data_IF_384294733007
#
_entry.id   IF_384294733007
#
_cell.length_a   1.000
_cell.length_b   1.000
_cell.length_c   1.000
_cell.angle_alpha   90.00
_cell.angle_beta   90.00
_cell.angle_gamma   90.00
#
_symmetry.space_group_name_H-M   'P 1'
#
loop_
_entity.id
_entity.type
_entity.pdbx_description
1 polymer ?
#
# COMPACT_ATOMS: atom_id res chain seq x y z
N UNK A 1 7.35 1.56 -18.87
CA UNK A 1 6.74 2.82 -19.24
C UNK A 1 6.88 4.25 -18.50
N UNK A 2 7.53 4.42 -17.02
CA UNK A 2 7.38 5.02 -16.44
C UNK A 2 9.06 5.10 -16.16
N UNK A 3 10.16 4.27 -17.09
CA UNK A 3 11.74 4.33 -16.67
C UNK A 3 12.05 3.19 -15.43
N UNK A 4 12.99 3.17 -15.03
CA UNK A 4 13.81 2.11 -14.25
C UNK A 4 13.55 1.70 -12.95
N UNK A 5 13.21 1.26 -12.24
CA UNK A 5 13.25 1.03 -10.95
C UNK A 5 14.00 2.16 -9.36
N UNK A 6 15.17 2.56 -9.75
CA UNK A 6 15.82 3.01 -9.34
C UNK A 6 15.74 4.63 -9.56
N UNK A 7 15.04 5.25 -10.80
CA UNK A 7 14.80 6.38 -11.01
C UNK A 7 13.07 6.79 -11.00
N UNK A 8 12.47 5.60 -11.04
CA UNK A 8 10.87 5.81 -10.58
C UNK A 8 10.34 4.08 -10.27
N UNK A 9 9.82 4.40 -8.79
CA UNK A 9 9.06 3.39 -8.00
C UNK A 9 8.22 3.51 -7.80
N UNK A 10 7.84 2.54 -6.88
CA UNK A 10 5.88 2.64 -6.56
C UNK A 10 5.38 3.67 -6.01
N UNK A 11 6.35 4.64 -5.24
CA UNK A 11 5.73 5.95 -3.91
C UNK A 11 5.49 6.58 -5.43
N UNK A 12 6.12 6.88 -6.86
CA UNK A 12 5.91 7.78 -7.73
C UNK A 12 4.55 7.57 -8.52
N UNK A 13 4.15 6.79 -8.39
CA UNK A 13 2.96 6.25 -9.00
C UNK A 13 1.51 6.82 -8.03
N UNK A 14 1.90 6.99 -6.66
CA UNK A 14 1.10 7.51 -5.94
C UNK A 14 0.22 8.84 -6.19
N UNK A 15 1.41 10.06 -6.63
CA UNK A 15 0.57 11.11 -6.92
C UNK A 15 -0.06 11.39 -8.55
N UNK A 16 0.12 10.51 -9.44
CA UNK A 16 -0.82 10.21 -10.31
C UNK A 16 -2.03 9.88 -10.25
N UNK A 17 -2.41 9.15 -9.03
CA UNK A 17 -3.45 8.88 -8.62
C UNK A 17 -4.61 9.84 -8.04
N UNK A 18 -5.80 10.56 -9.36
CA UNK A 18 -6.20 11.93 -8.54
C UNK A 18 -8.15 11.15 -8.56
N UNK A 19 -7.77 10.83 -8.47
CA UNK A 19 -9.56 10.07 -8.11
C UNK A 19 -10.85 10.97 -8.90
N UNK A 20 -10.23 11.59 -9.92
CA UNK A 20 -11.29 12.78 -10.12
C UNK A 20 -12.76 12.23 -10.63
N UNK A 21 -13.03 11.38 -10.87
CA UNK A 21 -14.22 10.29 -11.45
C UNK A 21 -14.74 9.61 -10.32
N UNK A 22 -13.97 9.82 -9.22
CA UNK A 22 -14.69 8.76 -8.13
C UNK A 22 -15.52 9.12 -7.66
N UNK A 23 -16.83 8.57 -7.61
CA UNK A 23 -18.12 9.14 -7.16
C UNK A 23 -18.78 7.92 -6.08
N UNK A 24 -18.59 7.51 -4.88
CA UNK A 24 -19.04 6.65 -4.26
C UNK A 24 -20.35 6.54 -4.27
N UNK A 25 -21.26 7.64 -3.69
CA UNK A 25 -22.59 7.69 -3.80
C UNK A 25 -22.94 6.80 -5.44
N UNK A 26 -23.09 7.86 -6.22
CA UNK A 26 -23.57 7.45 -7.41
C UNK A 26 -23.15 5.77 -7.90
N UNK A 27 -22.18 5.04 -7.52
CA UNK A 27 -21.74 3.59 -7.43
C UNK A 27 -22.35 2.93 -6.68
N UNK A 28 -22.54 3.53 -5.54
CA UNK A 28 -23.44 2.22 -4.29
C UNK A 28 -24.63 2.86 -4.59
N UNK A 29 -25.62 3.85 -4.84
CA UNK A 29 -26.69 3.92 -5.33
C UNK A 29 -27.24 2.67 -6.41
N UNK A 30 -26.20 2.64 -7.44
CA UNK A 30 -26.46 1.47 -8.66
C UNK A 30 -26.15 0.06 -7.91
N UNK A 31 -25.36 -0.04 -7.31
CA UNK A 31 -25.23 -1.22 -6.44
C UNK A 31 -26.91 -1.86 -5.84
N UNK A 32 -26.50 -0.77 -4.96
CA UNK A 32 -27.98 -0.93 -3.99
C UNK A 32 -29.18 -1.40 -5.21
N UNK A 33 -29.52 -0.76 -6.70
CA UNK A 33 -30.53 -1.02 -7.35
C UNK A 33 -30.41 -2.21 -7.66
N UNK A 34 -29.19 -2.86 -8.03
CA UNK A 34 -29.27 -4.24 -8.43
C UNK A 34 -29.33 -5.30 -7.89
N UNK A 35 -29.63 -4.93 -6.42
CA UNK A 35 -29.62 -6.28 -5.09
C UNK A 35 -28.44 -6.39 -4.14
N UNK A 36 -27.85 -5.55 -4.25
CA UNK A 36 -26.55 -5.74 -3.46
C UNK A 36 -27.24 -5.12 -1.62
N UNK A 37 -26.81 -5.98 -0.66
CA UNK A 37 -26.84 -5.85 0.70
C UNK A 37 -25.73 -5.47 1.34
N UNK A 38 -24.82 -5.57 1.22
CA UNK A 38 -23.49 -5.39 1.82
C UNK A 38 -22.28 -4.63 0.83
N UNK A 39 -21.63 -3.93 0.89
CA UNK A 39 -20.51 -3.21 0.24
C UNK A 39 -19.20 -3.38 1.10
N UNK A 40 -18.01 -4.28 0.50
CA UNK A 40 -16.90 -3.95 1.20
C UNK A 40 -16.08 -3.46 0.55
N UNK A 41 -14.86 -2.38 1.07
CA UNK A 41 -13.89 -1.13 0.84
C UNK A 41 -13.01 -2.35 0.95
N UNK A 42 -12.04 -1.84 -0.17
CA UNK A 42 -10.89 -2.45 0.30
C UNK A 42 -9.76 -1.11 0.95
N UNK A 43 -9.44 -1.05 2.49
CA UNK A 43 -8.88 -0.28 2.80
C UNK A 43 -7.47 0.02 3.02
N UNK A 44 -6.93 -1.39 2.43
CA UNK A 44 -5.28 -1.31 1.95
C UNK A 44 -4.86 -2.53 1.37
N UNK A 45 -3.51 -2.51 0.27
CA UNK A 45 -3.42 -3.88 -0.24
C UNK A 45 -1.80 -4.20 0.01
N UNK A 46 -0.89 -5.06 -0.71
CA UNK A 46 0.08 -4.83 -0.50
C UNK A 46 1.17 -3.83 -0.36
N UNK A 47 0.51 -3.03 -1.54
CA UNK A 47 1.21 -1.67 -1.89
C UNK A 47 1.38 -0.86 -0.32
N UNK A 48 0.54 -1.52 0.70
CA UNK A 48 1.16 -0.66 1.81
C UNK A 48 0.55 0.71 2.12
N UNK A 49 -0.14 1.23 0.96
CA UNK A 49 -0.85 2.45 1.14
C UNK A 49 -2.58 2.40 1.72
N UNK A 50 -2.32 3.33 2.76
CA UNK A 50 -3.68 3.09 3.20
C UNK A 50 -4.89 4.57 2.78
N UNK A 51 -6.03 3.62 2.61
CA UNK A 51 -7.27 4.56 1.27
C UNK A 51 -8.10 5.10 2.77
N UNK A 52 -7.75 5.87 4.13
CA UNK A 52 -8.45 6.79 5.18
C UNK A 52 -6.75 7.62 5.56
N UNK A 53 -7.71 8.50 6.33
CA UNK A 53 -6.93 9.28 7.31
C UNK A 53 -6.60 8.29 8.19
N UNK A 54 -5.64 7.53 8.48
CA UNK A 54 -4.31 7.07 8.54
C UNK A 54 -3.13 7.28 9.88
N UNK A 55 -3.56 7.05 11.42
CA UNK A 55 -2.90 7.45 12.09
C UNK A 55 -1.64 6.71 12.17
N UNK A 56 -1.26 5.42 11.57
CA UNK A 56 -0.25 4.89 11.91
C UNK A 56 0.51 5.09 10.73
N UNK A 57 0.59 5.23 9.44
CA UNK A 57 0.78 4.84 8.12
C UNK A 57 0.34 6.39 7.30
N UNK A 58 1.31 7.04 7.44
CA UNK A 58 1.69 8.72 6.44
C UNK A 58 1.90 8.72 5.35
N UNK A 59 1.90 7.41 5.00
CA UNK A 59 1.52 7.26 3.21
C UNK A 59 0.04 6.33 2.82
N UNK A 60 -0.75 7.63 2.95
CA UNK A 60 -2.19 7.14 3.34
C UNK A 60 -2.85 8.14 1.80
N UNK A 61 -4.24 7.96 1.11
CA UNK A 61 -4.87 8.87 0.42
C UNK A 61 -5.40 10.01 0.99
N UNK A 62 -5.27 10.43 2.01
CA UNK A 62 -5.31 12.00 2.85
C UNK A 62 -4.17 12.27 2.71
N UNK A 63 -3.15 11.78 2.54
CA UNK A 63 -2.06 12.69 2.75
C UNK A 63 -1.41 13.30 1.32
N UNK A 64 -1.86 12.28 0.31
CA UNK A 64 -0.96 12.32 -1.29
C UNK A 64 -1.96 11.71 -2.16
N UNK A 65 -1.81 11.53 -3.43
CA UNK A 65 -2.25 11.18 -4.52
C UNK A 65 -3.90 12.01 -4.80
N UNK A 66 -5.05 11.13 -3.87
CA UNK A 66 -6.55 11.90 -4.64
C UNK A 66 -6.45 12.66 -3.22
N UNK A 67 -5.87 12.70 -2.09
CA UNK A 67 -6.16 13.52 -1.28
C UNK A 67 -7.56 13.63 -0.77
N UNK A 68 -7.57 12.45 -0.27
CA UNK A 68 -9.11 12.07 0.40
C UNK A 68 -9.00 10.71 1.03
N UNK A 69 -10.33 10.80 1.52
CA UNK A 69 -10.74 9.99 2.58
C UNK A 69 -11.33 8.86 1.61
N UNK A 70 -11.01 8.03 0.89
CA UNK A 70 -11.37 7.06 0.03
C UNK A 70 -12.32 5.99 1.08
N UNK A 71 -11.86 5.51 2.07
CA UNK A 71 -12.95 4.63 3.07
C UNK A 71 -14.03 5.21 3.51
N UNK A 72 -13.62 6.63 3.88
CA UNK A 72 -14.93 6.79 4.32
C UNK A 72 -15.99 7.36 3.85
N UNK A 73 -15.73 7.92 2.23
CA UNK A 73 -16.40 8.24 1.27
C UNK A 73 -17.14 6.86 0.64
N UNK A 74 -16.48 5.40 0.83
CA UNK A 74 -17.24 4.38 0.40
C UNK A 74 -18.30 4.03 1.78
N UNK A 75 -17.87 4.23 3.15
CA UNK A 75 -18.60 4.16 4.20
C UNK A 75 -20.46 4.82 4.01
N UNK A 76 -19.80 6.06 4.05
CA UNK A 76 -20.63 7.43 3.70
C UNK A 76 -21.56 6.94 2.57
N UNK A 77 -21.62 6.42 1.74
CA UNK A 77 -22.01 6.11 0.33
C UNK A 77 -22.76 4.87 1.05
N UNK A 78 -22.35 3.76 1.49
CA UNK A 78 -23.45 2.34 1.85
C UNK A 78 -23.82 2.61 2.79
N UNK A 79 -23.47 3.41 3.70
CA UNK A 79 -24.54 4.14 4.84
C UNK A 79 -26.00 4.59 4.57
N UNK A 80 -25.71 5.49 2.91
CA UNK A 80 -26.72 6.06 3.18
C UNK A 80 -27.83 5.21 1.97
N UNK A 81 -27.09 4.46 1.06
CA UNK A 81 -28.26 3.75 0.44
C UNK A 81 -28.37 2.31 1.29
N UNK A 82 -28.61 2.07 2.68
CA UNK A 82 -28.96 1.07 2.90
C UNK A 82 -28.19 -0.12 3.03
N UNK A 83 -26.54 -0.11 2.81
CA UNK A 83 -25.96 -0.98 2.72
C UNK A 83 -25.12 -1.57 3.66
N UNK A 84 -25.37 -2.62 4.26
CA UNK A 84 -24.10 -3.13 5.03
C UNK A 84 -22.36 -2.80 4.82
N UNK A 85 -21.60 -2.25 5.90
CA UNK A 85 -20.47 -1.56 4.86
C UNK A 85 -19.27 -2.80 5.77
N UNK A 86 -18.43 -3.04 5.39
CA UNK A 86 -17.00 -3.73 5.72
C UNK A 86 -15.64 -3.25 5.14
N UNK A 87 -14.49 -3.65 6.04
CA UNK A 87 -13.18 -3.17 5.45
C UNK A 87 -12.52 -4.49 5.24
N UNK A 88 -12.02 -4.74 3.51
CA UNK A 88 -10.86 -5.32 3.56
C UNK A 88 -9.61 -5.26 4.13
N UNK A 89 -7.93 -5.45 5.09
CA UNK A 89 -6.89 -5.20 4.87
C UNK A 89 -6.60 -5.99 4.21
N UNK A 90 -5.70 -5.79 3.25
CA UNK A 90 -4.52 -6.67 2.94
C UNK A 90 -3.31 -6.12 2.84
N UNK A 91 -2.58 -5.52 3.51
CA UNK A 91 -0.95 -5.40 3.95
C UNK A 91 -0.44 -5.85 4.81
N UNK A 92 -1.38 -7.04 5.56
CA UNK A 92 -0.54 -8.38 5.92
C UNK A 92 0.82 -9.31 5.50
N UNK A 93 1.33 -8.70 4.18
CA UNK A 93 2.10 -8.96 3.56
C UNK A 93 2.91 -8.25 2.72
N UNK A 94 3.00 -7.12 2.79
CA UNK A 94 3.34 -5.91 2.16
C UNK A 94 5.20 -5.84 2.39
N UNK A 95 5.37 -6.18 3.32
CA UNK A 95 7.01 -6.33 4.03
C UNK A 95 7.37 -7.43 2.72
N UNK A 96 6.83 -8.54 2.24
CA UNK A 96 7.72 -9.73 1.68
C UNK A 96 7.38 -9.17 0.04
N UNK A 97 6.07 -8.43 -0.10
CA UNK A 97 5.66 -7.89 -1.52
C UNK A 97 6.93 -6.71 -2.12
N UNK A 98 7.65 -5.92 -1.11
CA UNK A 98 8.07 -5.24 -1.61
C UNK A 98 9.71 -5.98 -1.55
N UNK A 99 10.27 -7.02 -1.42
CA UNK A 99 11.49 -7.75 -1.72
C UNK A 99 12.04 -7.02 -2.76
N UNK A 100 11.66 -6.81 -3.84
CA UNK A 100 12.19 -6.79 -5.37
C UNK A 100 12.39 -4.95 -5.49
N UNK A 101 11.33 -4.32 -4.29
CA UNK A 101 11.83 -2.71 -4.61
C UNK A 101 13.21 -2.75 -3.87
N UNK A 102 14.13 -3.45 -2.90
CA UNK A 102 15.13 -3.31 -2.19
C UNK A 102 16.06 -3.87 -3.07
N UNK A 103 16.23 -4.34 -4.17
CA UNK A 103 16.91 -4.96 -4.93
C UNK A 103 17.74 -4.08 -5.92
N UNK A 104 18.37 -4.69 -7.11
CA UNK A 104 19.17 -4.02 -7.81
C UNK A 104 19.32 -4.95 -9.30
N UNK A 105 19.31 -4.86 -10.42
CA UNK A 105 19.70 -5.75 -11.42
C UNK A 105 20.96 -6.36 -11.75
N UNK A 106 20.92 -7.52 -11.73
CA UNK A 106 21.72 -8.01 -11.65
C UNK A 106 22.86 -8.55 -13.20
N UNK A 107 22.16 -7.74 -14.39
CA UNK A 107 22.57 -7.65 -15.19
C UNK A 107 22.32 -6.20 -15.96
N UNK A 108 22.96 -6.13 -17.32
CA UNK A 108 22.72 -5.09 -18.42
C UNK A 108 23.16 -3.87 -17.34
N UNK A 109 22.75 -2.51 -17.96
CA UNK A 109 23.68 -1.57 -17.93
C UNK A 109 23.51 -0.86 -16.68
N UNK A 110 22.84 -0.79 -15.76
CA UNK A 110 22.17 -0.56 -14.41
C UNK A 110 22.47 -1.57 -13.53
N UNK A 111 23.15 -3.17 -13.75
CA UNK A 111 23.78 -3.76 -13.14
C UNK A 111 23.82 -3.33 -11.45
N UNK A 112 23.76 -3.44 -10.22
CA UNK A 112 24.11 -2.99 -9.02
C UNK A 112 23.29 -1.80 -8.57
N UNK A 113 22.61 -1.34 -9.68
CA UNK A 113 22.11 -0.04 -9.28
C UNK A 113 20.71 -0.05 -7.84
N UNK A 114 21.01 0.28 -6.47
CA UNK A 114 19.34 -0.30 -6.29
C UNK A 114 18.80 0.65 -6.30
N UNK A 115 17.26 -0.03 -6.35
CA UNK A 115 16.15 0.34 -6.46
C UNK A 115 15.38 1.54 -5.60
N UNK A 116 14.51 2.02 -5.96
CA UNK A 116 14.41 2.90 -5.50
C UNK A 116 13.34 2.54 -3.55
N UNK A 117 13.25 1.50 -3.58
CA UNK A 117 13.26 0.39 -1.84
C UNK A 117 13.97 1.16 -1.12
N UNK A 118 15.60 1.08 -1.38
CA UNK A 118 16.47 1.68 -0.54
C UNK A 118 16.34 2.70 -0.52
N UNK A 119 16.01 4.11 -0.11
CA UNK A 119 15.86 5.55 -0.31
C UNK A 119 14.80 5.23 1.10
N UNK A 120 15.58 6.52 1.87
CA UNK A 120 15.33 6.75 3.23
C UNK A 120 14.38 7.93 3.19
N UNK A 121 13.98 8.63 4.38
CA UNK A 121 13.93 9.95 4.50
C UNK A 121 14.44 11.03 4.14
N UNK A 122 15.95 11.16 4.37
CA UNK A 122 17.09 11.87 4.13
C UNK A 122 16.99 12.56 2.67
N UNK A 123 16.53 11.18 1.66
CA UNK A 123 16.58 11.19 0.07
C UNK A 123 15.39 12.13 -0.67
N UNK A 124 14.50 12.36 0.59
CA UNK A 124 13.27 13.48 0.16
C UNK A 124 13.57 14.69 0.00
N UNK A 125 14.45 15.31 0.49
CA UNK A 125 14.60 16.62 0.77
C UNK A 125 14.65 17.45 -0.89
N UNK A 126 13.89 18.24 -1.22
CA UNK A 126 13.50 19.06 -2.84
C UNK A 126 12.54 17.95 -3.18
N UNK A 127 12.17 17.02 -3.19
CA UNK A 127 11.53 16.18 -3.67
C UNK A 127 9.57 16.06 -3.27
N UNK A 128 8.88 15.73 -3.93
CA UNK A 128 7.63 15.61 -3.64
C UNK A 128 6.93 14.99 -2.71
N UNK A 129 8.02 14.09 -1.89
CA UNK A 129 7.87 13.21 -0.75
C UNK A 129 9.00 13.82 0.72
N UNK A 130 9.02 15.05 0.83
CA UNK A 130 9.79 15.84 0.94
C UNK A 130 9.24 15.47 2.53
N UNK A 131 9.73 14.54 3.85
CA UNK A 131 9.22 14.75 5.20
C UNK A 131 8.13 13.48 5.53
N UNK A 132 8.32 12.62 3.95
CA UNK A 132 7.77 10.96 4.02
C UNK A 132 9.23 10.24 4.33
N UNK A 133 8.90 9.12 4.74
CA UNK A 133 9.91 8.01 4.65
C UNK A 133 9.26 7.05 3.60
N UNK A 134 10.19 6.66 2.96
CA UNK A 134 9.80 5.77 1.65
C UNK A 134 10.06 4.10 2.77
N UNK A 135 10.47 3.92 3.51
CA UNK A 135 11.19 2.73 4.63
C UNK A 135 9.35 2.70 4.91
N UNK A 136 8.65 3.56 5.50
CA UNK A 136 6.92 3.48 5.86
C UNK A 136 6.29 2.93 5.11
N UNK A 137 6.58 3.28 3.65
CA UNK A 137 5.77 2.51 2.72
C UNK A 137 6.29 0.91 2.33
N UNK A 138 7.43 1.10 2.10
CA UNK A 138 8.41 -0.25 1.29
C UNK A 138 8.76 -1.11 2.15
N UNK A 139 8.53 -0.90 3.53
CA UNK A 139 8.20 -2.27 4.75
C UNK A 139 10.39 -2.88 4.81
N UNK A 140 10.71 -1.99 4.69
CA UNK A 140 12.45 -2.20 4.22
C UNK A 140 13.14 -2.82 5.36
N UNK A 141 12.95 -2.65 6.66
CA UNK A 141 13.32 -3.24 8.09
C UNK A 141 13.47 -4.38 7.92
N UNK A 142 12.88 -5.52 6.90
CA UNK A 142 13.41 -6.74 6.99
C UNK A 142 14.36 -7.36 6.19
N UNK A 143 14.50 -8.12 7.09
CA UNK A 143 15.58 -9.19 5.89
C UNK A 143 15.21 -9.63 4.78
N UNK A 144 15.93 -10.10 3.84
CA UNK A 144 15.68 -10.08 2.45
C UNK A 144 15.60 -11.74 2.24
N UNK A 145 14.83 -12.05 1.84
CA UNK A 145 14.76 -13.73 1.31
C UNK A 145 15.70 -14.56 0.86
N UNK A 146 16.41 -15.92 1.41
CA UNK A 146 17.44 -15.50 0.53
C UNK A 146 17.10 -16.56 -0.57
N UNK A 147 17.55 -16.49 -1.64
CA UNK A 147 17.41 -16.76 -3.33
C UNK A 147 16.28 -16.13 -3.81
N UNK A 148 15.70 -15.22 -3.36
CA UNK A 148 14.38 -14.08 -3.76
C UNK A 148 14.61 -14.02 -5.21
N UNK A 149 15.52 -13.97 -6.13
CA UNK A 149 16.09 -13.77 -7.50
C UNK A 149 15.42 -15.20 -8.32
N UNK A 150 15.54 -16.38 -8.04
CA UNK A 150 15.51 -17.20 -8.62
C UNK A 150 14.03 -17.89 -8.65
N UNK A 151 13.01 -17.45 -7.98
CA UNK A 151 11.59 -17.66 -7.73
C UNK A 151 10.60 -16.28 -7.97
N UNK A 152 11.21 -15.28 -8.20
CA UNK A 152 10.38 -13.86 -8.22
C UNK A 152 9.63 -14.19 -6.94
N UNK A 153 9.91 -12.64 -6.08
CA UNK A 153 8.43 -12.52 -4.73
C UNK A 153 7.60 -12.68 -4.40
N UNK A 154 6.93 -12.83 -5.77
CA UNK A 154 5.32 -13.42 -5.49
C UNK A 154 5.33 -14.96 -5.13
N UNK A 155 6.08 -15.81 -5.53
CA UNK A 155 6.05 -17.20 -4.83
C UNK A 155 6.69 -17.31 -4.06
N UNK A 156 7.37 -16.62 -3.02
CA UNK A 156 7.97 -16.66 -1.60
C UNK A 156 6.60 -16.16 -0.51
N UNK A 157 6.07 -15.04 -1.45
CA UNK A 157 5.04 -14.68 -0.36
C UNK A 157 3.63 -15.66 0.29
N UNK A 158 3.82 -16.26 -0.57
CA UNK A 158 3.01 -17.61 -0.03
C UNK A 158 3.98 -19.18 0.59
N UNK A 159 5.17 -18.93 0.57
CA UNK A 159 6.01 -20.00 1.17
C UNK A 159 6.79 -19.63 2.37
N UNK A 160 5.31 -20.00 3.39
CA UNK A 160 6.14 -19.65 4.82
C UNK A 160 7.12 -20.81 5.04
N UNK A 161 7.92 -20.06 5.69
CA UNK A 161 9.37 -21.15 6.26
C UNK A 161 10.25 -21.34 5.68
N UNK A 162 10.32 -21.06 4.21
CA UNK A 162 11.38 -22.12 3.17
C UNK A 162 12.46 -20.62 2.35
N UNK A 163 13.20 -20.08 3.12
CA UNK A 163 13.71 -19.13 2.45
C UNK A 163 13.10 -18.00 2.20
N UNK A 164 12.08 -17.87 3.22
CA UNK A 164 11.39 -15.85 3.48
C UNK A 164 11.30 -15.51 4.62
N UNK A 165 11.50 -14.29 4.43
CA UNK A 165 11.52 -13.61 5.75
C UNK A 165 10.73 -13.32 6.28
N UNK A 166 10.43 -13.85 7.94
CA UNK A 166 9.30 -13.27 8.82
C UNK A 166 9.19 -12.21 9.09
N UNK A 167 7.83 -11.56 9.41
CA UNK A 167 7.52 -9.98 9.42
C UNK A 167 8.36 -9.92 10.95
N UNK A 168 8.57 -8.51 11.06
CA UNK A 168 9.47 -7.68 12.61
C UNK A 168 7.69 -7.67 13.46
N UNK A 169 8.81 -7.86 14.54
CA UNK A 169 7.15 -7.36 15.78
C UNK A 169 6.91 -6.03 15.42
N UNK A 170 8.03 -5.06 14.91
CA UNK A 170 7.20 -3.81 14.40
C UNK A 170 6.45 -4.11 13.87
N UNK A 171 6.36 -4.45 12.31
CA UNK A 171 5.50 -4.53 11.36
C UNK A 171 4.48 -5.08 11.56
N UNK A 172 4.06 -6.44 12.67
CA UNK A 172 3.43 -6.75 13.53
C UNK A 172 2.21 -5.57 14.34
N UNK A 173 3.32 -5.43 14.95
CA UNK A 173 2.42 -3.97 15.37
C UNK A 173 2.23 -3.23 15.31
N UNK A 174 2.89 -2.43 14.00
CA UNK A 174 2.27 -1.02 12.83
C UNK A 174 0.73 -1.93 12.44
N UNK A 175 0.52 -2.95 11.70
CA UNK A 175 -0.10 -3.52 11.20
C UNK A 175 -2.05 -3.73 12.03
N UNK A 176 -1.42 -4.24 13.40
CA UNK A 176 -2.45 -4.40 14.54
C UNK A 176 -3.26 -3.07 14.74
N UNK A 177 -2.30 -1.96 15.07
CA UNK A 177 -2.87 -0.29 14.95
C UNK A 177 -3.44 0.15 14.21
N UNK A 178 -2.99 -0.28 12.52
CA UNK A 178 -3.74 0.25 11.40
C UNK A 178 -5.00 -0.32 11.82
N UNK A 179 -5.16 -1.55 11.97
CA UNK A 179 -6.29 -2.30 11.95
C UNK A 179 -7.42 -2.19 12.75
N UNK A 180 -7.26 -1.57 14.15
CA UNK A 180 -7.82 -0.76 15.36
C UNK A 180 -8.13 0.47 14.93
N UNK A 181 -7.34 1.15 14.10
CA UNK A 181 -7.74 2.10 13.59
C UNK A 181 -9.27 2.32 12.78
N UNK A 182 -8.85 1.70 11.95
CA UNK A 182 -10.24 1.18 10.64
C UNK A 182 -11.43 0.95 11.52
N UNK A 183 -11.21 -0.31 12.74
CA UNK A 183 -12.52 -0.25 13.72
C UNK A 183 -13.02 0.80 14.46
N UNK A 184 -12.65 1.66 14.40
CA UNK A 184 -12.48 2.86 15.50
C UNK A 184 -13.27 3.83 14.65
N UNK A 185 -13.10 3.75 13.43
CA UNK A 185 -13.80 4.94 12.31
C UNK A 185 -15.21 4.98 12.37
N UNK A 186 -15.91 4.18 12.91
CA UNK A 186 -17.44 4.05 12.60
C UNK A 186 -18.19 4.56 13.92
#
# INVERSE_FOLDING_TARGET
NYGHPSEFGFKDIIPLWRAEKWNPDKLVAFYKKIGAQYFFALGNHHDNMDLWDSKYQPWNSVNMGPEKDILKGWEKAARKHGLYFGVSLHADHAWSWYETAQRHDTQGPKKGVPYDGKLTKADGKGKWWEGYDPQDLYAQNHPLSQNSWDNGAIHRQWAWGNGVCLPTQEYCTNFYNRTLDVINLS
#
